data_IF_259482661501
#
_entry.id   IF_259482661501
#
_cell.length_a   1.000
_cell.length_b   1.000
_cell.length_c   1.000
_cell.angle_alpha   90.00
_cell.angle_beta   90.00
_cell.angle_gamma   90.00
#
_symmetry.space_group_name_H-M   'P 1'
#
loop_
_entity.id
_entity.type
_entity.pdbx_description
1 polymer ?
#
# COMPACT_ATOMS: atom_id res chain seq x y z
N UNK A 1 -53.92 44.69 14.06
CA UNK A 1 -52.76 43.90 13.66
C UNK A 1 -53.01 44.07 11.56
N UNK A 2 -51.64 44.55 11.20
CA UNK A 2 -51.74 44.27 9.50
C UNK A 2 -50.96 43.56 9.85
N UNK A 3 -51.08 42.41 9.00
CA UNK A 3 -50.32 41.21 8.59
C UNK A 3 -49.52 42.37 6.91
N UNK A 4 -48.39 42.01 6.73
CA UNK A 4 -46.81 42.25 5.73
C UNK A 4 -47.26 41.29 4.89
N UNK A 5 -47.41 41.56 3.46
CA UNK A 5 -47.36 40.72 2.40
C UNK A 5 -45.79 40.79 1.83
N UNK A 6 -45.58 39.29 1.74
CA UNK A 6 -44.64 38.49 1.34
C UNK A 6 -44.42 38.18 -0.35
N UNK A 7 -43.48 39.51 -1.09
CA UNK A 7 -43.69 38.95 -2.49
C UNK A 7 -42.28 37.46 -2.69
N UNK A 8 -43.23 37.14 -3.20
CA UNK A 8 -42.80 35.83 -3.58
C UNK A 8 -42.08 36.07 -5.47
N UNK A 9 -40.42 35.96 -5.10
CA UNK A 9 -39.65 35.98 -6.34
C UNK A 9 -39.79 35.05 -7.40
N UNK A 10 -40.22 35.43 -8.69
CA UNK A 10 -40.46 34.58 -9.51
C UNK A 10 -39.10 34.45 -10.19
N UNK A 11 -39.00 32.87 -10.14
CA UNK A 11 -37.63 32.51 -10.96
C UNK A 11 -37.82 31.66 -12.30
N UNK A 12 -37.55 32.33 -13.19
CA UNK A 12 -37.67 31.79 -14.83
C UNK A 12 -36.73 30.98 -15.17
N UNK A 13 -37.34 29.50 -15.20
CA UNK A 13 -36.87 28.30 -15.74
C UNK A 13 -35.91 29.00 -17.23
N UNK A 14 -35.34 28.79 -17.52
CA UNK A 14 -34.79 29.18 -18.90
C UNK A 14 -34.22 27.46 -19.61
N UNK A 15 -35.58 26.75 -19.90
CA UNK A 15 -35.38 25.86 -20.73
C UNK A 15 -34.25 26.06 -22.07
N UNK A 16 -32.82 25.60 -22.23
CA UNK A 16 -32.09 25.54 -22.96
C UNK A 16 -32.10 24.18 -23.87
N UNK A 17 -32.10 24.24 -24.95
CA UNK A 17 -32.71 23.36 -26.04
C UNK A 17 -31.25 22.58 -25.92
N UNK A 18 -31.33 20.81 -25.75
CA UNK A 18 -30.55 20.39 -26.16
C UNK A 18 -30.60 19.75 -27.47
N UNK A 19 -29.16 20.92 -28.09
CA UNK A 19 -28.40 20.27 -29.51
C UNK A 19 -27.72 19.01 -29.02
N UNK A 20 -28.00 17.79 -29.37
CA UNK A 20 -27.05 16.84 -28.93
C UNK A 20 -26.16 16.68 -29.73
N UNK A 21 -24.63 17.43 -29.64
CA UNK A 21 -23.40 17.02 -29.92
C UNK A 21 -23.42 15.60 -30.54
N UNK A 22 -23.04 14.86 -31.10
CA UNK A 22 -22.69 13.39 -31.12
C UNK A 22 -20.92 13.27 -31.45
N UNK A 23 -20.53 13.17 -30.39
CA UNK A 23 -19.00 12.87 -30.52
C UNK A 23 -18.79 11.54 -31.20
N UNK A 24 -18.19 11.52 -32.45
CA UNK A 24 -17.75 10.86 -33.27
C UNK A 24 -16.22 9.94 -32.38
N UNK A 25 -16.26 9.58 -31.63
CA UNK A 25 -15.52 8.54 -31.19
C UNK A 25 -14.26 7.75 -32.26
N UNK A 26 -13.33 8.50 -32.24
CA UNK A 26 -12.13 7.72 -33.68
C UNK A 26 -11.67 6.57 -32.70
N UNK A 27 -11.70 5.29 -32.78
CA UNK A 27 -11.39 4.21 -32.69
C UNK A 27 -9.90 4.42 -32.79
N UNK A 28 -8.88 4.40 -31.97
CA UNK A 28 -7.83 4.40 -32.30
C UNK A 28 -7.10 2.70 -32.05
N UNK A 29 -6.33 2.25 -33.07
CA UNK A 29 -6.12 0.85 -33.78
C UNK A 29 -5.72 0.03 -31.95
N UNK A 30 -6.14 -0.83 -31.70
CA UNK A 30 -6.11 -1.96 -30.61
C UNK A 30 -4.57 -2.02 -30.61
N UNK A 31 -3.43 -1.57 -30.05
CA UNK A 31 -1.82 -1.92 -29.91
C UNK A 31 -1.76 -2.71 -29.04
N UNK A 32 -2.47 -3.08 -27.94
CA UNK A 32 -2.56 -4.41 -27.08
C UNK A 32 -2.64 -5.55 -26.97
N UNK A 33 -1.93 -6.15 -28.33
CA UNK A 33 -1.91 -7.43 -28.41
C UNK A 33 -0.65 -7.66 -27.73
N UNK A 34 -0.86 -7.66 -26.62
CA UNK A 34 0.82 -8.18 -25.57
C UNK A 34 1.05 -9.65 -26.00
N UNK A 35 2.33 -10.09 -26.32
CA UNK A 35 2.93 -11.03 -26.58
C UNK A 35 2.48 -12.73 -26.47
N UNK A 36 2.04 -13.67 -26.77
CA UNK A 36 1.43 -14.50 -25.99
C UNK A 36 2.75 -15.12 -25.19
N UNK A 37 2.52 -14.91 -23.72
CA UNK A 37 3.62 -15.90 -22.71
C UNK A 37 3.88 -17.24 -23.05
N UNK A 38 4.63 -18.05 -23.59
CA UNK A 38 4.70 -19.16 -23.67
C UNK A 38 4.92 -20.24 -22.92
N UNK A 39 4.23 -20.95 -22.02
CA UNK A 39 4.51 -21.83 -20.92
C UNK A 39 4.62 -21.90 -20.05
N UNK A 40 3.95 -20.78 -18.99
CA UNK A 40 3.49 -20.67 -17.93
C UNK A 40 2.04 -20.84 -17.73
N UNK A 41 1.23 -22.11 -17.75
CA UNK A 41 0.16 -22.12 -17.14
C UNK A 41 0.36 -21.86 -15.72
N UNK A 42 0.94 -21.41 -14.81
CA UNK A 42 0.66 -20.90 -13.58
C UNK A 42 -0.99 -21.29 -12.83
N UNK A 43 -1.15 -22.37 -12.60
CA UNK A 43 -2.07 -22.66 -11.76
C UNK A 43 -2.26 -21.61 -10.58
N UNK A 44 -3.30 -21.23 -10.84
CA UNK A 44 -3.80 -20.29 -9.50
C UNK A 44 -3.67 -20.63 -8.13
N UNK A 45 -2.73 -19.37 -7.33
CA UNK A 45 -2.18 -20.02 -6.29
C UNK A 45 -3.35 -20.68 -5.43
N UNK A 46 -2.81 -21.79 -4.41
CA UNK A 46 -4.07 -22.04 -3.32
C UNK A 46 -4.52 -20.80 -2.58
N UNK A 47 -5.81 -20.87 -1.87
CA UNK A 47 -6.02 -19.63 -0.93
C UNK A 47 -6.33 -20.19 0.22
N UNK A 48 -6.11 -19.68 1.28
CA UNK A 48 -5.74 -19.93 2.42
C UNK A 48 -6.40 -19.23 3.67
N UNK A 49 -7.22 -19.46 4.81
CA UNK A 49 -7.70 -18.25 5.66
C UNK A 49 -6.92 -17.83 6.06
N UNK A 50 -6.90 -16.42 6.62
CA UNK A 50 -6.02 -15.44 6.77
C UNK A 50 -5.08 -15.72 8.27
N UNK A 51 -5.89 -16.96 9.19
CA UNK A 51 -5.36 -16.67 10.29
C UNK A 51 -4.38 -18.03 9.89
N UNK A 52 -4.53 -18.74 9.01
CA UNK A 52 -3.55 -20.06 8.67
C UNK A 52 -2.62 -20.07 7.87
N UNK A 53 -2.29 -18.97 7.28
CA UNK A 53 -1.12 -18.73 7.00
C UNK A 53 0.47 -18.53 7.54
N UNK A 54 1.33 -19.27 6.86
CA UNK A 54 2.28 -19.25 7.87
C UNK A 54 3.48 -18.07 7.25
N UNK A 55 4.11 -17.04 8.41
CA UNK A 55 4.80 -16.56 8.20
C UNK A 55 6.12 -16.70 8.38
N UNK A 56 6.99 -15.97 7.21
CA UNK A 56 8.59 -16.14 6.78
C UNK A 56 8.82 -15.58 8.49
N UNK A 57 9.90 -16.88 8.96
CA UNK A 57 10.84 -16.37 9.98
C UNK A 57 11.49 -15.13 9.85
N UNK A 58 12.11 -14.14 10.71
CA UNK A 58 13.23 -13.25 10.10
C UNK A 58 14.25 -14.07 9.80
N UNK A 59 15.15 -13.79 8.37
CA UNK A 59 16.20 -14.94 8.27
C UNK A 59 17.66 -14.02 8.90
N UNK A 60 18.27 -14.19 9.21
CA UNK A 60 19.98 -13.55 9.37
C UNK A 60 20.34 -12.34 8.36
N UNK A 61 20.68 -11.44 8.84
CA UNK A 61 20.56 -10.95 7.40
C UNK A 61 22.13 -10.99 7.01
N UNK A 62 22.68 -11.31 5.79
CA UNK A 62 24.02 -11.48 5.05
C UNK A 62 24.72 -10.37 4.59
N UNK A 63 23.59 -9.77 3.87
CA UNK A 63 24.29 -8.91 2.54
C UNK A 63 24.29 -7.08 2.98
N UNK A 64 24.78 -6.53 2.54
CA UNK A 64 24.21 -4.85 3.01
C UNK A 64 23.24 -4.41 3.02
N UNK A 65 22.48 -4.62 1.50
CA UNK A 65 20.82 -4.54 1.39
C UNK A 65 20.06 -5.25 2.63
N UNK A 66 20.13 -6.63 2.51
CA UNK A 66 19.60 -7.40 4.42
C UNK A 66 19.43 -6.08 5.54
N UNK A 67 21.12 -6.24 5.38
CA UNK A 67 21.47 -5.46 7.02
C UNK A 67 20.88 -4.58 6.56
N UNK A 68 20.85 -3.46 5.83
CA UNK A 68 19.81 -2.12 5.70
C UNK A 68 18.75 -2.43 6.34
N UNK A 69 18.08 -3.55 5.43
CA UNK A 69 16.40 -3.33 5.77
C UNK A 69 16.45 -3.32 7.26
N UNK A 70 17.10 -4.96 7.94
CA UNK A 70 17.32 -4.69 9.68
C UNK A 70 16.88 -3.47 10.52
N UNK A 71 18.51 -2.38 9.42
CA UNK A 71 18.68 -1.49 10.61
C UNK A 71 17.60 -0.18 10.50
N UNK A 72 16.93 -0.12 9.33
CA UNK A 72 15.96 1.04 8.86
C UNK A 72 14.81 1.27 9.15
N UNK A 73 14.09 -1.04 9.23
CA UNK A 73 12.73 -1.35 9.44
C UNK A 73 12.31 -0.57 10.30
N UNK A 74 10.75 0.12 10.03
CA UNK A 74 9.93 1.01 10.46
C UNK A 74 8.95 0.27 11.51
N UNK A 75 9.06 0.90 12.68
CA UNK A 75 8.12 0.61 13.74
C UNK A 75 6.99 0.67 13.67
N UNK A 76 6.05 0.12 13.35
CA UNK A 76 4.28 0.22 13.02
C UNK A 76 3.90 0.53 14.40
N UNK A 77 2.92 1.50 14.22
CA UNK A 77 1.41 2.14 15.31
C UNK A 77 0.31 1.90 14.73
N UNK A 78 -0.48 0.72 15.50
CA UNK A 78 -1.75 0.86 14.61
C UNK A 78 -2.62 1.44 15.08
N UNK A 79 -3.04 2.66 14.84
CA UNK A 79 -4.00 3.49 15.06
C UNK A 79 -5.74 2.90 15.17
N UNK A 80 -5.47 2.56 14.02
CA UNK A 80 -7.23 2.17 13.55
C UNK A 80 -6.93 0.93 12.29
N UNK A 81 -7.99 0.20 12.46
CA UNK A 81 -7.99 -0.81 10.97
C UNK A 81 -7.49 -2.26 11.72
N UNK A 82 -6.97 -2.80 9.95
CA UNK A 82 -6.50 -4.01 10.54
C UNK A 82 -5.09 -4.19 10.74
N UNK A 83 -4.90 -5.21 11.70
CA UNK A 83 -3.24 -5.32 11.88
C UNK A 83 -2.56 -5.73 10.63
N UNK A 84 -1.07 -5.98 10.53
CA UNK A 84 -0.24 -6.74 9.53
C UNK A 84 -0.48 -8.27 9.36
N UNK A 85 -0.91 -8.73 8.20
CA UNK A 85 -0.76 -10.55 8.31
C UNK A 85 0.05 -10.74 7.55
N UNK A 86 0.50 -11.80 7.29
CA UNK A 86 1.28 -12.87 6.27
C UNK A 86 0.65 -12.60 4.76
N UNK A 87 0.82 -12.40 4.02
CA UNK A 87 0.10 -12.34 2.64
C UNK A 87 0.26 -13.84 1.67
N UNK A 88 1.87 -14.33 2.09
CA UNK A 88 2.11 -15.82 1.48
C UNK A 88 2.80 -16.71 2.09
N UNK A 89 2.89 -17.79 2.19
CA UNK A 89 3.75 -18.94 2.98
C UNK A 89 4.69 -19.31 1.80
N UNK A 90 5.77 -19.94 2.21
CA UNK A 90 6.94 -20.49 1.60
C UNK A 90 6.70 -21.46 0.32
N UNK A 91 5.51 -22.09 0.82
CA UNK A 91 4.82 -22.82 -0.64
C UNK A 91 3.81 -22.44 -2.05
N UNK A 92 3.89 -20.60 -1.58
CA UNK A 92 3.67 -19.80 -2.87
C UNK A 92 2.02 -19.78 -2.42
N UNK A 93 1.02 -20.25 -1.42
CA UNK A 93 -0.23 -20.90 -1.13
C UNK A 93 -0.06 -19.06 -0.70
N UNK A 94 -1.55 -18.34 -1.16
CA UNK A 94 -1.92 -17.00 -0.74
C UNK A 94 -3.27 -16.99 0.43
N UNK A 95 -2.81 -15.60 1.23
CA UNK A 95 -4.27 -15.44 1.59
C UNK A 95 -5.45 -15.23 1.00
N UNK A 96 -6.50 -15.42 1.34
CA UNK A 96 -8.32 -15.29 1.35
C UNK A 96 -8.32 -14.02 1.68
N UNK A 97 -7.54 -13.38 2.28
CA UNK A 97 -7.90 -11.90 3.15
C UNK A 97 -9.74 -11.95 3.83
N UNK A 98 -9.97 -11.18 4.01
CA UNK A 98 -11.03 -11.02 4.90
C UNK A 98 -11.92 -10.24 4.43
N UNK A 99 -13.35 -10.73 4.01
CA UNK A 99 -14.59 -10.15 3.06
C UNK A 99 -15.11 -8.79 3.85
N UNK A 100 -14.70 -7.96 2.96
CA UNK A 100 -15.36 -6.47 3.31
C UNK A 100 -16.83 -6.08 3.53
N UNK A 101 -16.97 -6.05 5.12
CA UNK A 101 -18.32 -5.50 5.51
C UNK A 101 -18.64 -4.11 5.28
N UNK A 102 -19.40 -3.50 5.43
CA UNK A 102 -19.82 -1.89 5.83
C UNK A 102 -20.16 -2.06 7.07
N UNK A 103 -21.05 -2.71 7.64
CA UNK A 103 -21.33 -3.03 8.97
C UNK A 103 -21.11 -4.21 9.67
N UNK A 104 -20.69 -3.92 11.09
CA UNK A 104 -20.32 -5.30 11.79
C UNK A 104 -19.45 -5.71 11.62
N UNK A 105 -18.02 -5.36 11.40
CA UNK A 105 -16.55 -5.95 10.96
C UNK A 105 -16.62 -7.21 11.91
N UNK A 106 -15.72 -8.06 11.49
CA UNK A 106 -14.72 -8.78 12.38
C UNK A 106 -13.40 -8.25 13.17
N UNK A 107 -13.19 -8.35 14.40
CA UNK A 107 -11.86 -7.61 14.85
C UNK A 107 -10.82 -8.49 13.73
N UNK A 108 -9.57 -7.35 13.77
CA UNK A 108 -8.73 -8.28 12.83
C UNK A 108 -7.36 -7.67 13.16
N UNK A 109 -6.94 -8.40 14.51
CA UNK A 109 -6.23 -8.11 15.21
C UNK A 109 -4.55 -8.55 15.57
N UNK A 110 -4.67 -9.11 14.48
CA UNK A 110 -3.40 -9.81 13.45
C UNK A 110 -3.69 -11.50 13.82
N UNK A 111 -2.39 -12.27 12.84
CA UNK A 111 -2.80 -13.48 12.49
C UNK A 111 -2.33 -14.09 13.78
N UNK A 112 -2.72 -15.36 14.69
CA UNK A 112 -2.43 -16.02 15.45
C UNK A 112 -1.28 -16.90 15.41
N UNK A 113 -0.50 -17.14 14.16
CA UNK A 113 0.67 -17.32 13.86
C UNK A 113 1.86 -16.24 13.82
N UNK A 114 1.57 -15.21 14.07
CA UNK A 114 2.34 -13.80 14.36
C UNK A 114 2.19 -12.57 12.38
N UNK A 115 2.63 -11.79 12.77
CA UNK A 115 2.76 -10.73 12.10
C UNK A 115 3.62 -10.81 10.90
N UNK A 116 3.77 -10.08 9.88
CA UNK A 116 4.43 -9.75 8.54
C UNK A 116 4.88 -8.61 8.04
N UNK A 117 6.04 -8.01 7.78
CA UNK A 117 6.58 -7.29 6.93
C UNK A 117 7.65 -7.61 5.95
N UNK A 118 7.19 -7.27 4.76
CA UNK A 118 8.23 -7.21 3.43
C UNK A 118 9.04 -6.11 3.18
N UNK A 119 10.07 -6.55 2.27
CA UNK A 119 11.09 -5.62 1.74
C UNK A 119 11.71 -5.71 0.70
N UNK A 120 11.77 -4.59 -0.28
CA UNK A 120 12.23 -5.11 -1.71
C UNK A 120 12.84 -3.52 -1.35
N UNK A 121 14.71 -3.89 -2.10
CA UNK A 121 15.46 -2.43 -1.96
C UNK A 121 16.27 -2.85 -3.24
N UNK A 122 16.77 -1.28 -4.09
CA UNK A 122 17.35 -1.26 -5.52
C UNK A 122 17.70 0.08 -5.18
N UNK A 123 18.76 0.65 -6.15
CA UNK A 123 19.19 1.92 -6.53
C UNK A 123 17.84 2.54 -7.22
N UNK A 124 17.54 3.74 -7.20
CA UNK A 124 16.31 4.62 -7.94
C UNK A 124 17.33 5.85 -8.30
N UNK A 125 17.51 6.77 -9.15
CA UNK A 125 17.80 7.54 -9.60
C UNK A 125 18.90 8.26 -8.55
N UNK A 126 20.30 7.55 -8.48
CA UNK A 126 21.15 7.79 -7.55
C UNK A 126 21.17 7.69 -6.22
N UNK A 127 19.97 7.06 -5.31
CA UNK A 127 19.35 7.03 -3.99
C UNK A 127 19.39 5.66 -3.82
N UNK A 128 19.47 4.64 -2.63
CA UNK A 128 19.05 3.59 -2.31
C UNK A 128 17.81 3.58 -1.49
N UNK A 129 16.99 2.99 -2.15
CA UNK A 129 15.81 2.63 -1.70
C UNK A 129 15.37 1.61 -1.25
N UNK A 130 14.61 1.22 0.17
CA UNK A 130 14.15 0.70 0.85
C UNK A 130 12.59 0.65 0.61
N UNK A 131 11.88 -0.17 0.19
CA UNK A 131 10.25 -0.40 0.08
C UNK A 131 10.01 -1.12 0.96
N UNK A 132 9.40 -1.15 2.34
CA UNK A 132 8.64 -1.79 2.97
C UNK A 132 6.84 -2.13 3.11
N UNK A 133 6.56 -3.40 2.91
CA UNK A 133 5.27 -3.45 2.34
C UNK A 133 4.57 -4.38 3.72
N UNK A 134 3.39 -3.91 4.64
CA UNK A 134 2.41 -4.53 5.05
C UNK A 134 1.12 -4.94 4.55
N UNK A 135 0.49 -6.00 4.42
CA UNK A 135 -0.46 -6.46 3.72
C UNK A 135 -1.54 -6.58 4.60
N UNK A 136 -2.86 -6.47 4.83
CA UNK A 136 -4.14 -6.12 5.61
C UNK A 136 -4.68 -6.68 4.84
N UNK A 137 -5.65 -7.81 5.50
CA UNK A 137 -6.78 -8.53 4.84
C UNK A 137 -7.48 -7.90 4.16
N UNK A 138 -8.22 -7.05 4.33
CA UNK A 138 -9.01 -5.73 3.81
C UNK A 138 -8.75 -4.45 4.74
N UNK A 139 -8.83 -3.59 4.37
CA UNK A 139 -8.79 -2.30 4.49
C UNK A 139 -10.05 -1.15 3.59
N UNK A 140 -10.02 -0.30 4.61
CA UNK A 140 -10.72 0.93 3.62
C UNK A 140 -10.58 1.84 2.39
N UNK A 141 -10.75 1.64 1.57
CA UNK A 141 -10.52 2.63 0.47
C UNK A 141 -11.44 3.25 -0.57
N UNK A 142 -11.46 4.36 -0.89
CA UNK A 142 -12.40 5.04 -1.56
C UNK A 142 -12.43 4.77 -2.85
N UNK A 143 -12.56 2.89 -3.58
CA UNK A 143 -12.85 3.24 -5.08
C UNK A 143 -13.90 3.85 -5.68
N UNK A 144 -15.02 3.36 -4.87
CA UNK A 144 -15.86 4.28 -5.44
C UNK A 144 -17.10 5.07 -4.52
N UNK A 145 -18.22 5.58 -4.85
CA UNK A 145 -19.32 6.10 -4.14
C UNK A 145 -20.05 5.09 -3.19
N UNK A 146 -20.17 3.73 -3.76
CA UNK A 146 -20.88 2.88 -2.97
C UNK A 146 -19.40 1.69 -2.40
N UNK A 147 -18.76 1.53 -2.63
CA UNK A 147 -17.68 0.81 -1.80
C UNK A 147 -16.49 1.48 -1.09
N UNK A 148 -16.54 1.43 0.07
CA UNK A 148 -15.94 1.91 0.84
C UNK A 148 -14.82 1.26 1.12
N UNK A 149 -14.26 -0.10 1.09
CA UNK A 149 -13.13 -0.52 0.80
C UNK A 149 -13.38 -2.17 0.35
N UNK A 150 -12.26 -2.75 0.47
CA UNK A 150 -11.77 -4.14 -0.35
C UNK A 150 -11.51 -5.39 0.45
N UNK A 151 -11.80 -6.62 -0.12
CA UNK A 151 -10.33 -7.48 0.21
C UNK A 151 -9.31 -7.45 0.11
N UNK A 152 -7.95 -7.60 0.55
CA UNK A 152 -6.19 -7.41 0.41
C UNK A 152 -6.25 -5.70 0.54
N UNK A 153 -5.19 -5.60 1.11
CA UNK A 153 -4.72 -3.97 0.87
C UNK A 153 -3.41 -4.22 1.15
N UNK A 154 -2.59 -3.46 0.69
CA UNK A 154 -1.27 -3.21 0.82
C UNK A 154 -0.89 -1.69 1.19
N UNK A 155 0.26 -1.27 2.36
CA UNK A 155 0.34 -0.12 2.52
C UNK A 155 2.13 -0.92 2.68
N UNK A 156 2.57 0.53 2.23
CA UNK A 156 3.99 0.75 2.05
C UNK A 156 5.14 1.83 2.36
N UNK A 157 6.16 1.68 3.22
CA UNK A 157 6.94 3.10 3.03
C UNK A 157 8.08 2.92 2.26
N UNK A 158 8.93 3.58 1.40
CA UNK A 158 9.92 3.99 1.28
C UNK A 158 10.50 5.11 2.18
N UNK A 159 12.47 3.99 2.42
CA UNK A 159 13.20 4.55 2.98
C UNK A 159 13.97 5.16 2.05
N UNK A 160 14.78 6.16 1.83
CA UNK A 160 15.91 6.98 0.71
C UNK A 160 16.72 7.04 1.76
N UNK A 161 17.79 6.57 1.26
CA UNK A 161 19.37 6.08 1.93
C UNK A 161 20.09 6.52 0.83
N UNK A 162 21.47 7.34 1.20
CA UNK A 162 22.42 7.38 0.25
C UNK A 162 23.55 6.04 -0.38
N UNK A 163 23.43 4.96 0.69
CA UNK A 163 24.43 3.82 0.30
C UNK A 163 23.24 2.51 1.03
N UNK A 164 23.42 1.70 0.24
CA UNK A 164 22.87 0.30 1.07
C UNK A 164 24.06 -0.04 1.98
N UNK A 165 25.15 0.38 2.79
CA UNK A 165 25.46 -0.13 3.84
C UNK A 165 25.18 0.71 4.43
N UNK A 166 24.25 -0.03 5.66
CA UNK A 166 23.91 0.62 7.24
C UNK A 166 25.36 1.61 7.82
N UNK A 167 26.06 0.93 8.15
CA UNK A 167 27.25 1.06 9.22
C UNK A 167 27.46 2.88 8.45
N UNK A 168 27.42 2.99 7.60
CA UNK A 168 27.96 4.55 6.61
C UNK A 168 26.70 5.18 6.43
N UNK A 169 25.49 4.93 5.86
CA UNK A 169 24.55 5.36 4.94
C UNK A 169 23.30 6.41 6.18
N UNK A 170 23.00 6.86 5.59
CA UNK A 170 22.38 8.55 5.77
C UNK A 170 21.16 7.94 5.93
N UNK A 171 20.35 8.15 6.49
CA UNK A 171 18.59 8.03 5.85
C UNK A 171 18.32 9.84 5.35
N UNK A 172 18.13 9.76 4.37
CA UNK A 172 17.89 10.65 2.97
C UNK A 172 16.55 11.33 3.65
N UNK A 173 15.40 10.82 3.40
CA UNK A 173 14.11 10.70 3.15
C UNK A 173 13.09 9.73 3.15
N UNK A 174 11.91 9.99 3.89
CA UNK A 174 10.80 8.91 3.29
C UNK A 174 9.72 9.27 2.98
N UNK A 175 8.81 8.37 1.83
CA UNK A 175 7.76 8.28 1.50
C UNK A 175 6.42 7.66 1.35
N UNK A 176 5.50 8.14 1.86
CA UNK A 176 4.08 6.58 1.72
C UNK A 176 2.87 7.14 1.72
N UNK A 177 1.90 6.53 1.05
CA UNK A 177 0.78 6.72 0.92
C UNK A 177 -0.01 7.27 2.03
N UNK A 178 -0.82 8.77 2.21
CA UNK A 178 -1.61 9.24 2.77
C UNK A 178 -3.10 8.53 2.91
N UNK A 179 -4.12 9.64 3.36
CA UNK A 179 -5.46 8.97 2.96
C UNK A 179 -6.29 9.75 1.75
N UNK A 180 -5.93 10.46 0.98
CA UNK A 180 -6.31 11.12 0.25
C UNK A 180 -5.31 10.62 -0.64
N UNK A 181 -5.66 9.12 -1.29
CA UNK A 181 -4.44 8.88 -2.29
C UNK A 181 -3.23 10.02 -2.43
N UNK A 182 -2.50 11.21 -1.83
CA UNK A 182 -1.91 11.89 -1.80
C UNK A 182 -0.28 10.45 -1.48
N UNK A 183 0.84 10.88 -1.70
CA UNK A 183 1.79 10.48 -1.16
C UNK A 183 2.48 11.51 -0.02
N UNK A 184 2.45 11.02 1.24
CA UNK A 184 3.56 12.17 2.12
C UNK A 184 5.06 11.76 2.01
N UNK A 185 6.00 12.54 1.37
CA UNK A 185 7.32 12.64 1.52
C UNK A 185 7.86 13.45 2.84
N UNK A 186 8.78 12.98 3.14
CA UNK A 186 9.61 13.78 4.56
C UNK A 186 10.98 13.77 3.87
N UNK A 187 11.46 15.22 3.81
CA UNK A 187 12.60 14.99 3.57
C UNK A 187 13.79 16.60 3.86
N UNK A 188 14.37 15.89 5.01
CA UNK A 188 14.40 14.84 6.16
C UNK A 188 13.56 14.85 6.95
N UNK A 189 13.15 13.60 7.40
CA UNK A 189 11.69 13.57 8.81
C UNK A 189 12.45 13.91 9.84
N UNK A 190 11.61 14.85 10.42
CA UNK A 190 11.69 14.90 11.72
C UNK A 190 12.28 14.21 12.77
N UNK A 191 13.52 14.64 13.52
CA UNK A 191 13.94 13.84 14.79
C UNK A 191 13.01 13.23 15.29
N UNK A 192 11.92 13.69 15.92
CA UNK A 192 10.58 13.05 16.88
C UNK A 192 10.20 12.39 16.38
N UNK A 193 10.07 11.71 14.70
CA UNK A 193 9.44 10.92 14.08
C UNK A 193 10.66 9.32 14.15
N UNK A 194 12.12 9.48 14.59
CA UNK A 194 12.67 9.04 14.16
C UNK A 194 13.67 8.13 15.34
N UNK A 195 13.61 6.69 15.34
CA UNK A 195 14.70 6.50 16.75
C UNK A 195 16.35 6.24 16.24
N UNK A 196 17.29 6.86 16.70
CA UNK A 196 18.11 6.82 16.85
C UNK A 196 18.80 7.31 14.96
N UNK A 197 18.33 8.32 14.43
CA UNK A 197 18.41 8.39 12.85
C UNK A 197 18.31 7.37 11.71
N UNK A 198 17.82 6.08 11.76
CA UNK A 198 17.48 5.37 11.23
C UNK A 198 16.28 4.42 11.24
N UNK A 199 15.39 4.58 12.11
CA UNK A 199 14.56 3.51 12.58
C UNK A 199 12.85 4.75 12.51
N UNK A 200 12.06 4.69 11.50
CA UNK A 200 11.17 5.42 11.44
C UNK A 200 9.73 5.03 12.64
N UNK A 201 9.47 5.47 12.85
CA UNK A 201 8.06 5.72 13.67
C UNK A 201 6.78 5.86 12.94
N UNK A 202 6.14 4.95 12.35
CA UNK A 202 4.96 5.08 11.13
C UNK A 202 3.49 4.70 11.83
N UNK A 203 2.38 5.40 11.80
CA UNK A 203 1.42 5.16 12.31
C UNK A 203 0.08 4.77 10.65
N UNK A 204 -0.40 3.46 11.63
CA UNK A 204 -1.32 3.27 10.05
C UNK A 204 -2.32 3.61 10.80
N UNK A 205 -3.76 4.19 10.07
CA UNK A 205 -5.06 4.37 10.25
C UNK A 205 -6.11 4.47 8.89
N UNK A 206 -7.14 4.84 9.57
CA UNK A 206 -8.42 4.86 8.75
C UNK A 206 -9.27 5.33 9.58
N UNK A 207 -10.10 6.41 9.21
CA UNK A 207 -11.70 6.93 9.45
C UNK A 207 -12.68 6.48 8.98
N UNK A 208 -13.72 5.76 9.10
CA UNK A 208 -14.36 5.40 8.54
C UNK A 208 -16.15 6.23 8.99
N UNK A 209 -16.06 7.31 10.15
CA UNK A 209 -17.06 8.12 10.19
C UNK A 209 -16.81 9.28 8.81
N UNK A 210 -15.52 9.65 8.77
CA UNK A 210 -14.84 10.45 7.90
C UNK A 210 -15.04 10.13 6.26
N UNK A 211 -14.58 8.68 6.29
CA UNK A 211 -14.52 7.84 5.29
C UNK A 211 -12.73 7.95 4.64
N UNK A 212 -12.17 8.15 5.30
CA UNK A 212 -10.53 8.57 5.14
C UNK A 212 -10.05 7.14 5.00
N UNK A 213 -9.86 6.67 3.45
CA UNK A 213 -8.99 5.34 2.73
C UNK A 213 -7.76 5.30 4.11
N UNK A 214 -7.43 3.80 4.10
CA UNK A 214 -6.80 3.85 5.24
C UNK A 214 -4.91 4.23 4.37
N UNK A 215 -4.24 4.52 5.42
CA UNK A 215 -2.53 5.11 5.13
C UNK A 215 -1.88 5.39 5.83
N UNK A 216 -0.95 5.71 5.71
CA UNK A 216 0.44 5.88 6.51
C UNK A 216 0.84 7.47 6.94
N UNK A 217 1.39 7.51 8.39
CA UNK A 217 2.14 9.10 7.95
C UNK A 217 2.97 8.84 9.19
N UNK A 218 3.94 9.47 9.15
CA UNK A 218 4.98 9.49 10.49
C UNK A 218 3.87 9.99 11.90
N UNK A 219 4.89 9.62 12.61
CA UNK A 219 4.53 9.55 14.65
C UNK A 219 5.17 9.77 15.26
N UNK A 220 4.77 10.43 16.70
CA UNK A 220 5.76 10.36 17.35
C UNK A 220 5.56 9.16 18.55
N UNK A 221 4.67 8.68 18.52
CA UNK A 221 4.56 7.20 19.39
C UNK A 221 5.25 5.88 18.58
N UNK A 222 6.16 5.25 19.29
CA UNK A 222 6.88 4.03 18.90
C UNK A 222 5.54 3.13 18.88
N UNK A 223 5.35 2.17 17.86
CA UNK A 223 4.80 1.40 17.85
C UNK A 223 5.56 0.04 17.55
N UNK A 224 5.08 -1.38 17.57
CA UNK A 224 5.99 -2.66 16.96
C UNK A 224 6.61 -2.89 16.13
N UNK A 225 7.42 -3.69 16.25
CA UNK A 225 8.28 -4.15 14.59
C UNK A 225 7.34 -5.57 14.59
N UNK A 226 7.61 -6.04 12.85
CA UNK A 226 6.97 -7.26 12.51
C UNK A 226 8.20 -8.10 12.16
N UNK A 227 8.29 -9.44 12.13
CA UNK A 227 9.30 -9.84 11.68
C UNK A 227 9.69 -10.00 9.82
N UNK A 228 10.39 -9.71 9.56
CA UNK A 228 10.89 -8.98 8.38
C UNK A 228 11.82 -10.14 7.20
N UNK A 229 11.01 -10.46 5.95
CA UNK A 229 11.19 -11.13 4.84
C UNK A 229 11.73 -10.09 3.86
N UNK A 230 12.83 -10.12 3.23
CA UNK A 230 13.43 -9.37 1.67
C UNK A 230 12.72 -10.03 0.77
N UNK A 231 12.16 -9.71 -0.21
CA UNK A 231 11.91 -10.11 -1.45
C UNK A 231 13.47 -10.98 -2.07
N UNK A 232 14.54 -11.11 -1.52
CA UNK A 232 15.39 -12.02 -1.84
C UNK A 232 15.59 -13.51 -0.89
N UNK A 233 14.87 -13.36 0.09
CA UNK A 233 14.98 -14.15 1.04
C UNK A 233 14.06 -15.17 1.28
N UNK A 234 12.81 -14.39 0.49
CA UNK A 234 11.59 -15.46 0.41
C UNK A 234 11.86 -16.61 -0.96
N UNK A 235 10.55 -17.46 -0.92
CA UNK A 235 11.16 -19.03 -1.60
C UNK A 235 10.61 -18.19 -3.12
N UNK A 236 10.97 -19.14 -4.37
CA UNK A 236 10.55 -19.00 -5.69
C UNK A 236 9.22 -18.72 -5.32
N UNK A 237 8.12 -19.86 -4.90
CA UNK A 237 7.31 -20.25 -5.39
C UNK A 237 6.14 -18.94 -4.41
N UNK A 238 7.03 -18.21 -3.55
CA UNK A 238 5.89 -16.82 -2.55
C UNK A 238 6.57 -16.12 -3.22
N UNK A 239 7.64 -15.76 -4.17
CA UNK A 239 7.59 -14.42 -4.89
C UNK A 239 6.91 -14.67 -6.62
N UNK A 240 6.71 -15.73 -6.63
CA UNK A 240 6.08 -16.37 -8.34
C UNK A 240 4.53 -15.82 -7.50
N UNK A 241 4.15 -16.42 -7.01
CA UNK A 241 2.62 -16.17 -6.45
C UNK A 241 1.54 -14.74 -6.14
N UNK A 242 3.29 -13.87 -5.33
CA UNK A 242 2.88 -12.63 -5.14
C UNK A 242 3.08 -11.52 -6.52
N UNK A 243 3.59 -12.59 -7.29
CA UNK A 243 3.99 -11.99 -9.31
C UNK A 243 2.62 -12.10 -9.90
N UNK A 244 1.84 -13.62 -9.76
CA UNK A 244 1.63 -13.75 -10.78
C UNK A 244 -0.21 -13.89 -10.49
N UNK A 245 -0.52 -13.31 -8.99
CA UNK A 245 -2.15 -13.25 -9.28
C UNK A 245 -2.71 -11.85 -8.77
N UNK A 246 -2.87 -11.22 -9.87
CA UNK A 246 -3.42 -10.22 -9.81
C UNK A 246 -5.13 -10.13 -9.42
N UNK A 247 -4.93 -8.89 -8.44
CA UNK A 247 -6.45 -9.11 -8.06
C UNK A 247 -6.90 -7.42 -9.07
N UNK A 248 -8.25 -7.05 -9.15
CA UNK A 248 -9.30 -5.83 -9.56
C UNK A 248 -8.55 -4.26 -9.06
N UNK A 249 -8.49 -4.71 -7.73
CA UNK A 249 -8.10 -3.27 -6.83
C UNK A 249 -6.69 -3.10 -6.89
N UNK A 250 -6.10 -1.71 -7.12
CA UNK A 250 -4.78 -1.27 -7.27
C UNK A 250 -4.41 -1.66 -6.14
N UNK A 251 -4.63 -1.26 -5.06
CA UNK A 251 -4.15 -1.69 -3.49
C UNK A 251 -4.07 -3.09 -2.69
N UNK A 252 -5.13 -3.70 -3.68
CA UNK A 252 -5.05 -5.12 -3.06
C UNK A 252 -3.82 -5.97 -3.53
N UNK A 253 -2.84 -5.90 -4.63
CA UNK A 253 -2.07 -6.05 -5.20
C UNK A 253 -0.13 -5.90 -4.51
N UNK A 254 0.93 -6.60 -4.68
CA UNK A 254 1.59 -6.18 -3.61
C UNK A 254 2.47 -5.16 -4.77
N UNK A 255 3.22 -4.17 -3.69
CA UNK A 255 4.26 -3.18 -4.54
C UNK A 255 5.46 -3.31 -5.00
N UNK A 256 5.67 -4.52 -4.41
CA UNK A 256 7.16 -5.84 -4.23
C UNK A 256 7.13 -6.36 -5.55
N UNK A 257 6.18 -6.32 -6.65
CA UNK A 257 6.42 -6.92 -7.60
C UNK A 257 7.62 -6.40 -8.86
N UNK A 258 8.01 -6.35 -10.17
CA UNK A 258 9.17 -6.00 -10.27
C UNK A 258 8.38 -4.81 -11.15
N UNK A 259 7.38 -4.64 -12.01
CA UNK A 259 6.76 -3.36 -12.56
C UNK A 259 6.64 -2.41 -11.47
N UNK A 260 5.41 -3.16 -10.70
CA UNK A 260 4.83 -1.64 -9.29
C UNK A 260 5.52 -1.60 -8.37
N UNK A 261 6.95 -2.54 -8.04
CA UNK A 261 8.10 -1.56 -7.29
C UNK A 261 8.58 -0.10 -7.84
N UNK A 262 9.19 -0.16 -8.99
CA UNK A 262 9.17 1.32 -9.85
C UNK A 262 8.30 2.05 -10.26
N UNK A 263 7.19 1.80 -10.41
CA UNK A 263 5.78 2.96 -10.25
C UNK A 263 6.06 3.32 -8.72
N UNK A 264 6.43 2.83 -8.13
CA UNK A 264 5.87 3.08 -6.61
C UNK A 264 7.04 3.79 -6.26
N UNK A 265 8.46 3.19 -6.64
CA UNK A 265 9.50 4.22 -6.34
C UNK A 265 9.74 5.92 -6.93
N UNK A 266 8.97 5.77 -8.24
CA UNK A 266 8.79 6.65 -9.37
C UNK A 266 7.96 8.02 -8.23
N UNK A 267 6.83 7.48 -8.03
CA UNK A 267 6.12 8.53 -7.55
C UNK A 267 6.27 8.79 -5.79
N UNK A 268 7.07 8.05 -5.38
CA UNK A 268 7.37 8.54 -4.14
C UNK A 268 8.64 8.92 -4.38
N UNK A 269 9.58 9.27 -5.38
CA UNK A 269 10.71 9.85 -5.68
C UNK A 269 10.53 11.24 -4.72
N UNK A 270 11.57 11.87 -3.55
CA UNK A 270 11.08 12.97 -3.16
C UNK A 270 12.24 14.24 -3.27
N UNK A 271 13.08 13.72 -4.35
CA UNK A 271 14.27 14.72 -4.82
C UNK A 271 14.00 15.22 -5.86
N UNK A 272 15.05 16.35 -6.42
CA UNK A 272 14.92 17.23 -7.69
C UNK A 272 15.08 15.83 -8.43
N UNK A 273 14.73 16.27 -9.82
CA UNK A 273 15.23 15.57 -10.91
C UNK A 273 16.20 16.47 -12.29
#
# INVERSE_FOLDING_TARGET
MKLPTFLIGFVALLVTSNGSARYVYREDPDDSADPPNPGALHANPILIDVDDVQPFPQPRAITDSQKSALVYKPRLYIKSGCHPYPAVQANGSLSDGLQWKNFLRSPCPGSPKGSQVYSRSDWYEGKWAIMYAWYLPRALDRVTWLVNGHRHYWLWVVVWTDSPDPKTSTLLATSMPGVANNIHKYYPPKSKYVIREKTLKVKSYQNHILFIKHGLELTDRAGDFQDLVTWEQMTDEARAALSTFHRPEHAANPPLQDKRFYEVLEKAYPFDR
#
